data_IF_121973425099
#
_entry.id   IF_121973425099
#
_cell.length_a   1.000
_cell.length_b   1.000
_cell.length_c   1.000
_cell.angle_alpha   90.00
_cell.angle_beta   90.00
_cell.angle_gamma   90.00
#
_symmetry.space_group_name_H-M   'P 1'
#
loop_
_entity.id
_entity.type
_entity.pdbx_description
1 polymer ?
#
# COMPACT_ATOMS: atom_id res chain seq x y z
N UNK A 1 -6.25 36.72 -31.98
CA UNK A 1 -5.75 35.26 -32.68
C UNK A 1 -5.20 34.90 -30.70
N UNK A 2 -6.29 34.38 -30.04
CA UNK A 2 -5.28 33.30 -28.85
C UNK A 2 -5.23 31.88 -29.23
N UNK A 3 -3.70 31.91 -29.42
CA UNK A 3 -3.08 30.59 -29.39
C UNK A 3 -3.45 29.69 -28.23
N UNK A 4 -4.72 28.90 -28.62
CA UNK A 4 -4.57 27.93 -27.56
C UNK A 4 -3.10 27.00 -27.58
N UNK A 5 -2.17 26.96 -26.62
CA UNK A 5 -1.25 26.08 -26.86
C UNK A 5 -2.11 24.49 -26.96
N UNK A 6 -1.85 23.62 -27.52
CA UNK A 6 -2.11 22.19 -27.47
C UNK A 6 -1.41 21.93 -26.03
N UNK A 7 -1.78 21.60 -25.13
CA UNK A 7 -0.70 20.62 -24.45
C UNK A 7 -0.55 19.38 -24.39
N UNK A 8 0.31 19.23 -26.02
CA UNK A 8 0.81 17.70 -26.32
C UNK A 8 1.51 16.99 -24.80
N UNK A 9 1.66 17.64 -24.12
CA UNK A 9 2.26 16.96 -22.83
C UNK A 9 2.19 15.44 -22.60
N UNK A 10 3.20 14.81 -22.42
CA UNK A 10 2.97 13.05 -22.13
C UNK A 10 2.49 12.88 -21.33
N UNK A 11 1.35 12.47 -20.96
CA UNK A 11 0.87 12.35 -19.62
C UNK A 11 1.22 10.86 -19.45
N UNK A 12 2.41 10.35 -18.48
CA UNK A 12 2.55 9.25 -17.84
C UNK A 12 1.38 9.11 -17.30
N UNK A 13 0.47 7.69 -17.54
CA UNK A 13 -0.16 6.57 -16.77
C UNK A 13 0.34 6.53 -15.34
N UNK A 14 -0.21 6.24 -14.35
CA UNK A 14 0.43 6.29 -13.14
C UNK A 14 -0.88 4.75 -12.69
N UNK A 15 -0.02 3.72 -12.00
CA UNK A 15 -1.06 2.68 -11.81
C UNK A 15 -0.73 1.63 -10.45
N UNK A 16 -0.66 2.32 -9.07
CA UNK A 16 0.07 2.12 -8.17
C UNK A 16 -0.77 1.99 -6.88
N UNK A 17 -2.72 1.67 -6.99
CA UNK A 17 -3.33 1.72 -5.60
C UNK A 17 -2.85 0.04 -5.31
N UNK A 18 -3.37 0.10 -4.25
CA UNK A 18 -3.02 -1.20 -3.54
C UNK A 18 -4.37 -0.83 -2.67
N UNK A 19 -5.09 -2.11 -2.38
CA UNK A 19 -6.08 -2.54 -1.36
C UNK A 19 -5.88 -3.62 -0.37
N UNK A 20 -5.68 -3.03 0.64
CA UNK A 20 -4.97 -4.06 1.77
C UNK A 20 -6.30 -4.55 2.59
N UNK A 21 -6.81 -5.71 2.76
CA UNK A 21 -7.38 -6.25 3.47
C UNK A 21 -7.16 -7.15 5.03
N UNK A 22 -7.52 -6.88 5.77
CA UNK A 22 -7.50 -7.49 7.36
C UNK A 22 -8.37 -8.48 8.04
N UNK A 23 -7.72 -9.39 7.96
CA UNK A 23 -9.01 -10.53 8.34
C UNK A 23 -8.10 -11.18 9.97
N UNK A 24 -9.04 -12.19 10.73
CA UNK A 24 -8.56 -13.02 11.43
C UNK A 24 -8.31 -14.49 10.87
N UNK A 25 -7.77 -15.51 11.80
CA UNK A 25 -7.68 -16.83 11.28
C UNK A 25 -9.15 -17.11 10.53
N UNK A 26 -9.97 -16.79 11.29
CA UNK A 26 -11.52 -17.71 10.84
C UNK A 26 -12.04 -16.74 9.82
N UNK A 27 -11.40 -16.01 8.84
CA UNK A 27 -11.81 -14.79 7.86
C UNK A 27 -12.84 -13.73 8.24
N UNK A 28 -12.92 -13.55 9.74
CA UNK A 28 -13.42 -12.29 9.87
C UNK A 28 -12.43 -11.10 9.62
N UNK A 29 -13.50 -9.58 8.89
CA UNK A 29 -12.70 -8.73 9.09
C UNK A 29 -12.43 -8.21 10.27
N UNK A 30 -11.13 -7.65 9.86
CA UNK A 30 -10.48 -6.94 11.66
C UNK A 30 -10.71 -5.61 11.72
N UNK A 31 -11.29 -5.07 10.39
CA UNK A 31 -11.37 -3.51 10.42
C UNK A 31 -12.87 -2.95 9.68
N UNK A 32 -13.50 -3.44 10.61
CA UNK A 32 -15.26 -2.95 10.84
C UNK A 32 -15.03 -1.44 11.18
N UNK A 33 -15.85 -0.41 10.35
CA UNK A 33 -15.90 0.87 11.32
C UNK A 33 -17.05 0.56 12.14
N UNK A 34 -16.08 1.27 13.32
CA UNK A 34 -16.85 1.56 14.54
C UNK A 34 -17.15 0.55 15.36
N UNK A 35 -16.66 -0.54 15.56
CA UNK A 35 -16.42 -1.62 16.29
C UNK A 35 -14.93 -1.58 17.36
N UNK A 36 -15.56 -1.35 18.77
CA UNK A 36 -14.96 -0.65 19.77
C UNK A 36 -13.77 -1.80 20.00
N UNK A 37 -14.04 -2.84 19.49
CA UNK A 37 -13.01 -4.36 19.46
C UNK A 37 -12.08 -5.04 18.53
N UNK A 38 -12.61 -3.86 17.30
CA UNK A 38 -12.42 -3.94 16.11
C UNK A 38 -10.38 -2.88 15.93
N UNK A 39 -10.04 -3.42 14.50
CA UNK A 39 -8.65 -2.72 14.48
C UNK A 39 -8.81 -1.45 13.42
N UNK A 40 -9.94 -0.92 12.96
CA UNK A 40 -10.30 0.41 12.08
C UNK A 40 -9.39 1.38 12.38
N UNK A 41 -9.19 2.08 13.72
CA UNK A 41 -8.93 3.21 14.33
C UNK A 41 -7.34 2.87 14.90
N UNK A 42 -7.28 2.00 14.75
CA UNK A 42 -6.07 0.84 15.53
C UNK A 42 -4.46 0.32 14.86
N UNK A 43 -4.84 0.67 13.51
CA UNK A 43 -3.75 0.33 12.39
C UNK A 43 -3.09 1.11 12.38
N UNK A 44 -1.59 1.26 12.26
CA UNK A 44 -0.65 2.96 11.59
C UNK A 44 0.27 2.48 10.90
N UNK A 45 0.56 2.69 9.94
CA UNK A 45 1.27 2.57 8.50
C UNK A 45 2.09 3.41 8.77
N UNK A 46 3.87 2.82 8.85
CA UNK A 46 5.07 4.05 8.95
C UNK A 46 5.66 3.88 7.87
N UNK A 47 6.05 4.60 7.63
CA UNK A 47 6.91 4.48 6.32
C UNK A 47 8.51 4.33 6.96
N UNK A 48 9.02 3.11 6.34
CA UNK A 48 10.15 2.54 6.86
C UNK A 48 11.13 3.26 6.07
N UNK A 49 11.30 3.66 4.83
CA UNK A 49 12.46 4.54 4.07
C UNK A 49 12.63 6.00 4.28
N UNK A 50 11.50 6.57 5.19
CA UNK A 50 11.62 8.58 5.81
C UNK A 50 13.12 8.68 6.50
N UNK A 51 13.43 9.75 6.08
CA UNK A 51 14.58 9.89 6.77
C UNK A 51 13.79 10.41 8.24
N UNK A 52 12.73 11.18 8.32
CA UNK A 52 12.45 11.63 9.51
C UNK A 52 11.52 9.75 10.40
N UNK A 53 12.27 9.29 11.21
CA UNK A 53 11.99 7.92 11.59
C UNK A 53 10.45 7.86 12.19
N UNK A 54 9.43 7.21 12.15
CA UNK A 54 8.22 7.32 12.42
C UNK A 54 7.21 7.82 11.88
N UNK A 55 7.64 8.16 10.38
CA UNK A 55 6.65 8.86 9.87
C UNK A 55 5.30 8.52 9.09
N UNK A 56 4.30 8.54 9.62
CA UNK A 56 3.29 8.01 8.95
C UNK A 56 3.10 8.05 7.57
N UNK A 57 2.55 6.96 6.60
CA UNK A 57 2.24 6.94 5.53
C UNK A 57 1.30 8.14 5.21
N UNK A 58 0.78 9.11 4.39
CA UNK A 58 -0.05 9.84 4.23
C UNK A 58 -1.24 9.23 3.37
N UNK A 59 -1.11 8.85 1.70
CA UNK A 59 -1.90 8.35 1.16
C UNK A 59 -2.40 7.37 1.46
N UNK A 60 -2.70 6.62 3.49
CA UNK A 60 -3.45 5.70 3.44
C UNK A 60 -5.06 6.32 3.45
N UNK A 61 -6.12 5.48 3.00
CA UNK A 61 -7.64 6.08 3.28
C UNK A 61 -8.56 4.93 3.16
N UNK A 62 -9.92 4.50 4.44
CA UNK A 62 -10.17 3.65 4.03
C UNK A 62 -11.17 3.52 2.71
N UNK A 63 -11.57 2.29 2.64
CA UNK A 63 -13.04 1.93 1.41
C UNK A 63 -13.57 0.27 1.54
N UNK A 64 -14.17 0.11 1.09
CA UNK A 64 -15.42 -1.07 1.14
C UNK A 64 -15.49 -1.02 -0.37
N UNK A 65 -15.56 -3.01 -0.52
CA UNK A 65 -15.71 -3.35 -1.60
C UNK A 65 -17.43 -3.77 -2.27
N UNK A 66 -17.17 -4.45 -3.47
CA UNK A 66 -18.53 -4.18 -4.02
C UNK A 66 -19.21 -5.98 -2.73
N UNK A 67 -18.05 -6.51 -2.57
CA UNK A 67 -18.76 -7.82 -1.83
C UNK A 67 -18.62 -7.55 -0.17
N UNK A 68 -18.80 -5.74 0.52
CA UNK A 68 -18.54 -4.97 1.64
C UNK A 68 -17.75 -5.27 2.71
N UNK A 69 -16.64 -6.11 2.17
CA UNK A 69 -15.08 -6.29 2.52
C UNK A 69 -14.53 -4.88 2.82
N UNK A 70 -13.85 -4.35 4.21
CA UNK A 70 -13.25 -3.23 4.63
C UNK A 70 -11.67 -3.64 3.33
N UNK A 71 -11.65 -2.21 3.20
CA UNK A 71 -9.65 -2.22 3.54
C UNK A 71 -9.50 -0.85 3.68
N UNK A 72 -7.77 -0.93 3.73
CA UNK A 72 -6.81 0.31 3.71
C UNK A 72 -6.38 -0.04 2.46
N UNK A 73 -6.95 1.72 1.44
CA UNK A 73 -6.12 1.85 0.16
C UNK A 73 -4.91 2.43 0.36
N UNK A 74 -4.07 1.91 -0.48
CA UNK A 74 -2.70 2.52 -0.58
C UNK A 74 -2.34 3.50 -1.91
N UNK A 75 -2.34 4.74 -2.12
CA UNK A 75 -2.30 5.51 -3.49
C UNK A 75 -0.88 6.04 -3.62
N UNK A 76 -0.67 6.58 -2.62
CA UNK A 76 0.84 7.17 -2.43
C UNK A 76 1.57 7.63 -1.07
N UNK A 77 2.52 7.92 -1.38
CA UNK A 77 2.76 9.06 0.38
C UNK A 77 3.97 7.89 1.36
N UNK A 78 4.60 7.23 0.46
CA UNK A 78 5.78 6.42 1.36
C UNK A 78 7.52 6.79 0.36
N UNK A 79 8.21 6.91 0.96
CA UNK A 79 8.99 7.32 0.56
C UNK A 79 10.11 6.58 -0.40
N UNK A 80 10.13 6.34 -1.84
CA UNK A 80 10.47 5.95 -2.85
C UNK A 80 12.36 5.76 -2.58
N UNK A 81 12.89 5.02 -2.48
CA UNK A 81 13.97 4.54 -3.06
C UNK A 81 15.00 3.95 -4.20
N UNK A 82 15.53 4.56 -4.81
CA UNK A 82 15.65 4.04 -6.42
C UNK A 82 16.59 2.65 -5.94
N UNK A 83 16.25 1.85 -7.03
CA UNK A 83 17.22 0.77 -6.94
C UNK A 83 18.22 0.77 -8.01
N UNK A 84 19.32 0.52 -7.68
CA UNK A 84 20.56 0.19 -8.58
C UNK A 84 20.61 0.30 -10.46
N UNK A 85 19.53 -0.78 -10.64
CA UNK A 85 19.14 -1.03 -11.95
C UNK A 85 18.28 -0.02 -12.89
N UNK A 86 18.53 0.78 -12.33
CA UNK A 86 17.52 1.92 -13.49
C UNK A 86 18.66 2.37 -14.51
N UNK A 87 17.51 2.80 -15.48
CA UNK A 87 18.54 3.10 -16.81
C UNK A 87 17.94 4.08 -17.38
N UNK A 88 18.69 5.09 -18.31
CA UNK A 88 17.53 6.77 -18.43
C UNK A 88 16.22 6.69 -18.95
N UNK A 89 15.62 5.27 -19.30
CA UNK A 89 14.33 5.09 -19.69
C UNK A 89 13.67 4.03 -18.98
N UNK A 90 14.18 3.05 -18.22
CA UNK A 90 13.18 2.44 -17.32
C UNK A 90 14.01 2.49 -15.82
N UNK A 91 13.68 3.20 -14.71
CA UNK A 91 13.59 3.14 -13.15
C UNK A 91 12.73 1.96 -12.36
N UNK A 92 13.57 1.67 -11.57
CA UNK A 92 12.77 0.65 -10.06
C UNK A 92 12.85 1.59 -9.12
N UNK A 93 11.95 1.23 -7.98
CA UNK A 93 11.61 2.11 -6.83
C UNK A 93 11.42 1.47 -5.97
N UNK A 94 11.46 1.43 -4.55
CA UNK A 94 11.10 0.74 -3.75
C UNK A 94 10.51 1.82 -2.94
N UNK A 95 9.91 1.05 -2.04
CA UNK A 95 9.21 1.51 -1.02
C UNK A 95 8.77 0.50 0.32
N UNK A 96 8.88 0.60 1.77
CA UNK A 96 8.39 0.06 2.81
C UNK A 96 7.95 0.56 3.67
N UNK A 97 6.53 0.24 3.98
CA UNK A 97 5.84 0.72 5.17
C UNK A 97 5.56 -0.61 6.27
N UNK A 98 6.17 -0.17 7.36
CA UNK A 98 5.66 -1.65 8.73
C UNK A 98 4.00 -1.26 8.66
N UNK A 99 3.34 -1.80 9.13
CA UNK A 99 1.83 -1.89 9.63
C UNK A 99 2.10 -2.08 10.99
N UNK A 100 1.31 -1.22 11.57
CA UNK A 100 1.47 -1.84 13.36
C UNK A 100 -0.05 -2.20 13.80
N UNK A 101 -0.21 -2.44 15.04
CA UNK A 101 -1.44 -2.63 15.47
C UNK A 101 -1.68 -2.56 17.05
N UNK A 102 -2.19 -1.58 17.39
CA UNK A 102 -2.43 -0.77 18.72
C UNK A 102 -3.31 -1.83 19.35
N UNK A 103 -3.15 -1.97 20.60
CA UNK A 103 -3.70 -3.01 21.86
C UNK A 103 -5.15 -1.79 22.29
N UNK A 104 -6.12 -2.40 22.82
CA UNK A 104 -6.71 -1.23 23.70
C UNK A 104 -6.63 -2.21 25.11
N UNK A 105 -6.64 -1.53 26.19
CA UNK A 105 -6.93 -2.16 27.90
C UNK A 105 -7.67 -3.68 27.54
N UNK A 106 -7.01 -4.58 27.73
CA UNK A 106 -7.79 -5.65 28.45
C UNK A 106 -7.37 -6.39 26.68
N UNK A 107 -6.72 -6.09 25.89
CA UNK A 107 -6.75 -6.48 24.56
C UNK A 107 -5.63 -8.21 24.64
N UNK A 108 -5.89 -9.46 24.76
CA UNK A 108 -4.67 -10.08 24.86
C UNK A 108 -3.57 -10.83 23.70
N UNK A 109 -4.80 -10.42 22.34
CA UNK A 109 -4.18 -10.55 20.96
C UNK A 109 -2.58 -9.85 20.72
N UNK A 110 -1.94 -10.18 20.86
CA UNK A 110 -0.62 -9.88 20.09
C UNK A 110 -0.44 -10.11 18.77
N UNK A 111 -0.40 -8.70 18.43
CA UNK A 111 -0.52 -8.30 16.78
C UNK A 111 0.97 -8.40 16.33
N UNK A 112 2.00 -9.37 15.42
CA UNK A 112 3.15 -8.99 15.32
C UNK A 112 2.90 -7.39 13.94
N UNK A 113 4.41 -6.95 14.19
CA UNK A 113 4.21 -6.08 12.93
C UNK A 113 4.48 -6.58 11.47
N UNK A 114 3.64 -6.25 10.37
CA UNK A 114 3.87 -6.78 9.14
C UNK A 114 5.06 -5.42 8.85
N UNK A 115 5.68 -6.21 7.73
CA UNK A 115 6.22 -5.50 6.64
C UNK A 115 5.62 -5.43 5.42
N UNK A 116 5.46 -4.48 4.41
CA UNK A 116 5.28 -4.31 3.30
C UNK A 116 6.28 -3.63 2.28
N UNK A 117 6.71 -4.23 1.25
CA UNK A 117 7.64 -3.95 0.33
C UNK A 117 7.43 -3.79 -0.82
N UNK A 118 6.98 -2.53 -1.19
CA UNK A 118 6.68 -2.18 -2.65
C UNK A 118 7.49 -2.19 -3.79
N UNK A 119 7.74 -2.68 -4.76
CA UNK A 119 8.44 -2.57 -5.76
C UNK A 119 7.66 -1.39 -6.83
N UNK A 120 8.01 -0.55 -7.49
CA UNK A 120 7.52 0.31 -8.74
C UNK A 120 8.40 -0.11 -9.82
N UNK A 121 7.89 0.15 -10.95
CA UNK A 121 8.89 0.13 -12.61
C UNK A 121 7.79 1.60 -12.56
N UNK A 122 8.86 2.03 -13.65
CA UNK A 122 8.50 3.55 -14.14
C UNK A 122 9.12 3.33 -15.53
N UNK A 123 8.63 3.90 -16.41
CA UNK A 123 8.80 4.40 -17.80
C UNK A 123 8.42 5.82 -18.13
N UNK A 124 9.01 6.33 -19.65
CA UNK A 124 7.89 7.92 -20.05
C UNK A 124 6.80 7.62 -19.92
N UNK A 125 6.03 6.52 -20.29
CA UNK A 125 4.47 6.28 -20.51
C UNK A 125 3.93 5.73 -19.10
N UNK A 126 4.73 4.92 -18.05
CA UNK A 126 3.71 4.25 -16.53
C UNK A 126 4.40 4.24 -16.33
N UNK A 127 4.04 4.61 -14.86
CA UNK A 127 4.66 4.42 -13.04
C UNK A 127 3.52 3.51 -12.80
N UNK A 128 3.79 2.36 -12.26
CA UNK A 128 3.34 1.24 -11.42
C UNK A 128 3.65 0.43 -10.60
N UNK A 129 3.07 -0.40 -9.44
CA UNK A 129 3.56 -0.95 -8.73
C UNK A 129 3.71 -2.29 -9.97
N UNK A 130 4.87 -3.27 -9.55
CA UNK A 130 5.30 -3.90 -10.46
C UNK A 130 5.13 -5.44 -9.46
N UNK A 131 6.21 -5.01 -8.30
CA UNK A 131 5.07 -6.42 -6.97
C UNK A 131 5.33 -6.15 -5.64
N UNK A 132 4.97 -6.46 -4.94
CA UNK A 132 4.45 -6.35 -3.63
C UNK A 132 4.64 -7.75 -2.87
N UNK A 133 5.35 -7.70 -1.50
CA UNK A 133 5.94 -8.53 -0.73
C UNK A 133 5.55 -8.21 0.88
N UNK A 134 4.78 -8.76 1.51
CA UNK A 134 4.19 -8.96 3.09
C UNK A 134 5.27 -10.04 3.26
N UNK A 135 6.17 -9.42 4.92
CA UNK A 135 6.82 -10.05 5.49
C UNK A 135 7.77 -11.16 4.71
N UNK A 136 8.39 -10.40 3.34
CA UNK A 136 9.50 -10.98 2.55
C UNK A 136 8.98 -12.01 1.63
N UNK A 137 7.30 -12.72 1.59
CA UNK A 137 6.52 -13.33 0.59
C UNK A 137 5.96 -12.43 -0.28
N UNK A 138 6.01 -13.07 -1.41
CA UNK A 138 5.60 -12.45 -2.60
C UNK A 138 3.72 -12.64 -2.63
N UNK A 139 3.10 -11.95 -2.41
CA UNK A 139 1.73 -11.45 -2.90
C UNK A 139 1.39 -10.96 -3.74
N UNK A 140 2.19 -10.15 -4.64
CA UNK A 140 1.31 -9.69 -5.94
C UNK A 140 2.88 -9.80 -6.67
N UNK A 141 2.37 -9.93 -8.07
CA UNK A 141 3.58 -10.03 -9.37
C UNK A 141 2.73 -9.37 -10.32
N UNK A 142 2.49 -8.08 -10.93
CA UNK A 142 2.21 -7.59 -12.66
C UNK A 142 2.00 -8.81 -13.53
N UNK A 143 2.86 -9.24 -13.56
CA UNK A 143 2.84 -10.98 -14.61
C UNK A 143 1.31 -11.40 -14.57
N UNK A 144 0.99 -11.38 -13.07
CA UNK A 144 -0.60 -12.23 -12.99
C UNK A 144 -1.26 -11.58 -13.86
N UNK A 145 -1.92 -10.87 -13.99
CA UNK A 145 -2.84 -9.57 -14.34
C UNK A 145 -3.78 -9.54 -13.10
N UNK A 146 -3.93 -9.75 -11.70
CA UNK A 146 -4.78 -9.67 -10.82
C UNK A 146 -4.43 -8.47 -10.53
N UNK A 147 -5.51 -7.84 -9.90
CA UNK A 147 -5.72 -6.54 -8.89
C UNK A 147 -4.74 -6.34 -8.03
N UNK A 148 -4.08 -4.97 -7.68
CA UNK A 148 -3.70 -5.30 -6.33
C UNK A 148 -4.19 -5.49 -5.02
N UNK A 149 -4.67 -6.63 -4.66
CA UNK A 149 -5.82 -6.96 -3.47
C UNK A 149 -4.71 -7.07 -2.69
N UNK A 150 -3.94 -6.82 -1.15
CA UNK A 150 -3.26 -8.03 -0.66
C UNK A 150 -4.16 -8.24 0.71
N UNK A 151 -3.95 -9.39 1.15
CA UNK A 151 -4.49 -9.95 2.64
C UNK A 151 -3.77 -10.02 3.04
N UNK A 152 -3.92 -9.58 4.74
CA UNK A 152 -3.25 -9.78 5.68
C UNK A 152 -4.04 -10.48 6.72
N UNK A 153 -3.70 -11.66 7.11
CA UNK A 153 -4.33 -12.97 8.09
C UNK A 153 -3.64 -12.62 9.58
N UNK A 154 -3.88 -12.18 10.63
CA UNK A 154 -3.88 -11.96 11.88
C UNK A 154 -4.50 -13.07 12.82
N UNK A 155 -3.70 -13.53 14.11
CA UNK A 155 -4.28 -14.50 15.01
C UNK A 155 -5.34 -13.66 16.25
#
# INVERSE_FOLDING_TARGET
MTACRQDDGVHQNIDQTINIYFQDTNGNDLIIPNDATGYSSRITFIDNLSITGNTAVSGITPGVDDAKKNYMQYIAGATRQGLPDSTATSKKYTSQILINYNKVTNDTKVMAQDTLNIIYSWTPSLFSVSSIKLNSNVVFDSSSGQPKNILITKQ
#
